data_IF_051025119283
#
_entry.id   IF_051025119283
#
_cell.length_a   1.000
_cell.length_b   1.000
_cell.length_c   1.000
_cell.angle_alpha   90.00
_cell.angle_beta   90.00
_cell.angle_gamma   90.00
#
_symmetry.space_group_name_H-M   'P 1'
#
loop_
_entity.id
_entity.type
_entity.pdbx_description
1 polymer ?
#
# COMPACT_ATOMS: atom_id res chain seq x y z
N UNK A 1 27.91 -9.59 -4.55
CA UNK A 1 28.19 -8.24 -3.12
C UNK A 1 27.86 -9.30 -1.91
N UNK A 2 29.57 -9.79 -0.99
CA UNK A 2 28.73 -10.09 0.41
C UNK A 2 28.30 -9.09 1.15
N UNK A 3 27.69 -9.78 2.25
CA UNK A 3 26.99 -8.89 3.27
C UNK A 3 27.99 -7.60 3.98
N UNK A 4 29.42 -8.06 4.66
CA UNK A 4 30.57 -7.75 4.67
C UNK A 4 30.75 -6.60 3.69
N UNK A 5 31.35 -6.78 2.39
CA UNK A 5 31.11 -5.83 1.89
C UNK A 5 30.44 -4.79 1.50
N UNK A 6 28.61 -5.14 1.63
CA UNK A 6 27.99 -4.35 1.75
C UNK A 6 27.84 -3.32 2.96
N UNK A 7 28.12 -3.79 3.44
CA UNK A 7 27.68 -2.91 5.07
C UNK A 7 28.78 -2.09 4.99
N UNK A 8 30.07 -2.10 4.88
CA UNK A 8 31.89 -1.41 4.78
C UNK A 8 31.32 -0.18 3.70
N UNK A 9 30.69 -0.27 2.67
CA UNK A 9 30.46 0.69 1.29
C UNK A 9 29.20 1.54 2.54
N UNK A 10 28.40 1.56 2.81
CA UNK A 10 27.71 2.37 3.40
C UNK A 10 28.08 2.98 4.78
N UNK A 11 28.53 2.09 5.46
CA UNK A 11 29.65 2.91 6.24
C UNK A 11 30.41 4.02 5.83
N UNK A 12 31.55 3.93 4.98
CA UNK A 12 32.67 4.53 3.84
C UNK A 12 31.86 5.58 3.49
N UNK A 13 30.44 5.58 2.77
CA UNK A 13 29.87 6.60 2.02
C UNK A 13 29.11 7.25 2.75
N UNK A 14 28.76 7.42 4.70
CA UNK A 14 27.89 7.64 5.05
C UNK A 14 26.47 7.62 5.42
N UNK A 15 25.68 6.77 4.12
CA UNK A 15 24.73 6.26 3.98
C UNK A 15 24.49 5.58 5.23
N UNK A 16 25.21 4.76 5.96
CA UNK A 16 24.56 3.75 6.91
C UNK A 16 25.81 4.47 7.99
N UNK A 17 25.13 5.05 9.49
CA UNK A 17 25.75 5.50 10.15
C UNK A 17 25.69 4.46 11.33
N UNK A 18 26.58 4.67 12.46
CA UNK A 18 26.59 4.23 13.82
C UNK A 18 24.99 4.16 14.97
N UNK A 19 24.43 5.66 14.49
CA UNK A 19 23.44 5.92 15.22
C UNK A 19 22.28 4.91 14.41
N UNK A 20 22.61 4.70 13.31
CA UNK A 20 21.45 4.29 12.16
C UNK A 20 21.46 3.24 12.54
N UNK A 21 22.68 1.98 12.83
CA UNK A 21 22.68 1.15 13.24
C UNK A 21 22.24 0.45 14.98
N UNK A 22 22.64 1.28 15.66
CA UNK A 22 21.71 1.56 17.00
C UNK A 22 20.03 1.01 16.58
N UNK A 23 19.58 2.44 16.36
CA UNK A 23 18.34 2.69 16.13
C UNK A 23 17.32 1.04 15.20
N UNK A 24 18.50 0.45 14.11
CA UNK A 24 17.73 -0.61 13.65
C UNK A 24 17.98 -1.82 14.74
N UNK A 25 18.81 -1.47 15.28
CA UNK A 25 18.87 -3.14 16.64
C UNK A 25 17.44 -2.60 17.09
N UNK A 26 17.35 -1.57 17.93
CA UNK A 26 16.33 -1.34 19.41
C UNK A 26 15.40 -1.45 18.19
N UNK A 27 14.74 -1.14 17.23
CA UNK A 27 13.63 -1.47 16.16
C UNK A 27 13.32 -3.19 15.96
N UNK A 28 14.11 -3.90 15.74
CA UNK A 28 13.88 -5.29 15.32
C UNK A 28 14.02 -5.97 17.51
N UNK A 29 14.95 -5.52 18.17
CA UNK A 29 14.68 -6.01 19.54
C UNK A 29 13.53 -5.57 20.46
N UNK A 30 12.45 -4.50 19.73
CA UNK A 30 11.04 -4.35 20.46
C UNK A 30 10.38 -4.75 19.95
N UNK A 31 10.28 -5.13 18.24
CA UNK A 31 9.69 -5.85 17.48
C UNK A 31 9.20 -7.30 17.73
N UNK A 32 10.29 -7.87 18.18
CA UNK A 32 10.77 -9.41 18.92
C UNK A 32 10.15 -9.28 20.29
N UNK A 33 10.47 -8.25 21.11
CA UNK A 33 9.74 -8.14 22.70
C UNK A 33 11.14 -8.44 23.16
N UNK A 34 11.95 -8.19 22.73
CA UNK A 34 13.32 -8.00 23.39
C UNK A 34 13.91 -6.75 23.72
N UNK A 35 14.70 -6.60 25.14
CA UNK A 35 15.26 -5.27 25.49
C UNK A 35 16.10 -4.41 24.96
N UNK A 36 15.22 -3.05 24.37
CA UNK A 36 15.66 -2.34 23.16
C UNK A 36 16.68 -1.91 23.76
N UNK A 37 18.09 -2.31 23.82
CA UNK A 37 19.40 -1.67 24.07
C UNK A 37 20.46 -1.10 23.17
N UNK A 38 19.62 -1.24 22.20
CA UNK A 38 20.80 -1.42 20.96
C UNK A 38 22.03 -2.41 20.28
N UNK A 39 22.42 -2.92 21.50
CA UNK A 39 23.38 -3.81 21.09
C UNK A 39 23.03 -5.47 20.75
N UNK A 40 23.12 -5.47 19.63
CA UNK A 40 23.54 -7.19 18.82
C UNK A 40 24.16 -8.23 20.25
N UNK A 41 23.75 -8.40 21.50
CA UNK A 41 24.19 -9.48 22.36
C UNK A 41 23.48 -11.11 21.60
N UNK A 42 23.86 -11.75 22.48
CA UNK A 42 23.34 -13.37 22.39
C UNK A 42 22.09 -13.49 21.89
N UNK A 43 21.36 -12.78 22.80
CA UNK A 43 19.86 -13.22 22.71
C UNK A 43 18.99 -12.80 22.22
N UNK A 44 19.81 -11.37 21.05
CA UNK A 44 19.67 -10.72 19.57
C UNK A 44 19.77 -11.41 18.74
N UNK A 45 21.20 -12.18 18.71
CA UNK A 45 21.61 -13.40 17.49
C UNK A 45 20.21 -14.71 17.75
N UNK A 46 20.43 -14.88 18.56
CA UNK A 46 19.65 -15.96 18.84
C UNK A 46 18.09 -15.92 18.08
N UNK A 47 17.54 -14.87 18.16
CA UNK A 47 15.95 -14.18 17.83
C UNK A 47 16.58 -14.27 16.27
N UNK A 48 17.57 -13.79 15.79
CA UNK A 48 17.53 -13.39 14.52
C UNK A 48 17.90 -14.75 13.73
N UNK A 49 18.64 -15.95 14.28
CA UNK A 49 18.59 -17.45 13.66
C UNK A 49 17.25 -18.31 14.03
N UNK A 50 16.31 -17.99 14.68
CA UNK A 50 15.13 -18.56 14.83
C UNK A 50 14.29 -17.82 13.62
N UNK A 51 14.37 -16.50 13.34
CA UNK A 51 13.53 -15.80 12.38
C UNK A 51 14.10 -16.74 11.25
N UNK A 52 15.18 -16.59 11.23
CA UNK A 52 15.79 -16.84 9.85
C UNK A 52 15.30 -18.54 9.17
N UNK A 53 15.63 -19.07 10.21
CA UNK A 53 14.99 -20.97 10.02
C UNK A 53 13.64 -20.28 9.68
N UNK A 54 12.48 -20.01 10.73
CA UNK A 54 11.43 -20.02 10.51
C UNK A 54 10.62 -19.47 8.78
N UNK A 55 11.81 -18.43 8.14
CA UNK A 55 11.35 -17.73 7.15
C UNK A 55 12.33 -18.90 5.93
N UNK A 56 13.12 -19.51 6.28
CA UNK A 56 13.84 -20.91 5.03
C UNK A 56 12.58 -22.00 4.97
N UNK A 57 12.11 -21.95 6.09
CA UNK A 57 10.92 -23.36 6.36
C UNK A 57 9.99 -23.09 5.34
N UNK A 58 9.65 -21.69 5.78
CA UNK A 58 8.29 -21.03 5.02
C UNK A 58 8.40 -20.50 3.61
N UNK A 59 9.46 -20.45 2.60
CA UNK A 59 10.24 -20.31 1.80
C UNK A 59 9.99 -21.70 1.13
N UNK A 60 10.49 -22.60 1.82
CA UNK A 60 10.92 -23.91 1.07
C UNK A 60 9.25 -24.82 1.12
N UNK A 61 8.19 -24.64 2.15
CA UNK A 61 6.63 -25.03 2.14
C UNK A 61 6.18 -24.59 0.96
N UNK A 62 6.42 -23.03 0.85
CA UNK A 62 5.37 -21.82 -0.61
C UNK A 62 6.13 -22.36 -1.68
N UNK A 63 7.11 -23.17 -2.08
CA UNK A 63 7.44 -23.47 -3.15
C UNK A 63 6.45 -24.61 -3.47
N UNK A 64 6.23 -25.53 -2.80
CA UNK A 64 5.54 -26.89 -3.60
C UNK A 64 4.07 -27.02 -3.50
N UNK A 65 3.12 -25.69 -3.19
CA UNK A 65 2.08 -25.87 -3.78
C UNK A 65 1.79 -23.82 -4.64
N UNK A 66 2.57 -24.50 -5.56
CA UNK A 66 1.95 -23.73 -6.70
C UNK A 66 0.84 -24.46 -7.53
N UNK A 67 -0.30 -24.84 -7.16
CA UNK A 67 -1.46 -25.41 -7.82
C UNK A 67 -1.35 -24.43 -9.34
N UNK A 68 -1.72 -25.39 -10.26
CA UNK A 68 -1.70 -24.50 -11.44
C UNK A 68 -2.32 -22.99 -11.70
N UNK A 69 -2.08 -21.82 -12.03
CA UNK A 69 -2.25 -20.56 -11.74
C UNK A 69 -4.00 -21.20 -12.54
N UNK A 70 -5.39 -20.80 -12.07
CA UNK A 70 -6.36 -20.93 -12.78
C UNK A 70 -5.78 -20.29 -14.17
N UNK A 71 -6.56 -20.44 -15.31
CA UNK A 71 -6.46 -20.25 -16.57
C UNK A 71 -7.39 -18.59 -16.76
N UNK A 72 -6.64 -17.64 -16.06
CA UNK A 72 -7.57 -16.30 -15.95
C UNK A 72 -7.84 -15.75 -17.03
N UNK A 73 -7.44 -16.37 -18.03
CA UNK A 73 -8.35 -16.28 -19.42
C UNK A 73 -9.69 -16.02 -19.17
N UNK A 74 -10.43 -15.15 -18.62
CA UNK A 74 -12.03 -15.17 -18.92
C UNK A 74 -12.50 -14.85 -20.22
N UNK A 75 -13.52 -15.76 -20.54
CA UNK A 75 -13.95 -15.48 -21.93
C UNK A 75 -14.54 -13.60 -21.94
N UNK A 76 -14.10 -12.90 -23.28
CA UNK A 76 -14.28 -11.87 -22.93
C UNK A 76 -15.72 -11.08 -23.09
N UNK A 77 -16.61 -12.12 -23.21
CA UNK A 77 -18.26 -12.12 -22.91
C UNK A 77 -18.37 -12.09 -21.33
N UNK A 78 -17.40 -12.38 -20.66
CA UNK A 78 -17.78 -12.32 -19.15
C UNK A 78 -17.41 -11.23 -18.59
N UNK A 79 -16.65 -10.52 -19.39
CA UNK A 79 -15.82 -9.11 -18.64
C UNK A 79 -16.29 -8.31 -18.35
N UNK A 80 -16.27 -8.21 -16.71
CA UNK A 80 -17.24 -6.58 -16.58
C UNK A 80 -17.08 -5.54 -16.95
N UNK A 81 -17.49 -4.60 -17.67
CA UNK A 81 -16.92 -3.09 -17.57
C UNK A 81 -17.09 -2.33 -16.43
N UNK A 82 -15.85 -1.63 -16.24
CA UNK A 82 -15.60 -0.79 -15.41
C UNK A 82 -14.90 0.81 -15.57
N UNK A 83 -15.12 1.61 -14.48
CA UNK A 83 -13.96 3.05 -14.90
C UNK A 83 -13.28 3.36 -13.75
N UNK A 84 -12.22 3.68 -13.38
CA UNK A 84 -11.67 4.57 -12.72
C UNK A 84 -11.49 5.77 -12.94
N UNK A 85 -11.87 6.54 -11.89
CA UNK A 85 -11.86 8.09 -11.75
C UNK A 85 -11.35 8.79 -10.93
N UNK A 86 -11.15 10.17 -10.82
CA UNK A 86 -10.57 10.97 -9.82
C UNK A 86 -11.04 12.54 -10.36
N UNK A 87 -10.31 13.50 -9.43
CA UNK A 87 -10.49 14.95 -9.61
C UNK A 87 -10.12 15.48 -11.24
N UNK A 88 -9.54 14.78 -12.04
CA UNK A 88 -9.55 15.26 -13.48
C UNK A 88 -11.21 15.24 -13.77
N UNK A 89 -11.99 14.40 -13.96
CA UNK A 89 -12.67 13.80 -14.65
C UNK A 89 -14.02 14.00 -14.15
N UNK A 90 -15.23 14.76 -15.08
CA UNK A 90 -16.34 15.13 -14.78
C UNK A 90 -17.14 13.89 -15.04
N UNK A 91 -18.47 13.71 -13.89
CA UNK A 91 -19.35 12.63 -14.64
C UNK A 91 -20.18 13.66 -15.11
N UNK A 92 -20.39 14.11 -16.31
CA UNK A 92 -21.72 14.36 -17.58
C UNK A 92 -22.99 12.76 -17.56
N UNK A 93 -23.81 13.34 -16.34
CA UNK A 93 -25.09 12.42 -16.61
C UNK A 93 -25.74 11.94 -18.10
N UNK A 94 -25.80 13.38 -18.91
CA UNK A 94 -26.18 12.84 -20.25
C UNK A 94 -25.22 12.30 -21.47
N UNK A 95 -24.01 12.22 -21.11
CA UNK A 95 -23.28 11.60 -21.86
C UNK A 95 -22.41 10.25 -21.74
N UNK A 96 -22.61 10.09 -20.55
CA UNK A 96 -21.71 8.76 -19.95
C UNK A 96 -23.26 7.76 -20.44
N UNK A 97 -23.66 6.87 -21.08
CA UNK A 97 -24.04 5.74 -20.64
C UNK A 97 -23.74 4.93 -19.66
N UNK A 98 -23.86 5.57 -18.56
CA UNK A 98 -23.51 4.89 -17.06
C UNK A 98 -24.46 3.60 -16.86
N UNK A 99 -25.54 3.29 -17.35
CA UNK A 99 -26.48 1.98 -17.36
C UNK A 99 -25.31 0.87 -17.60
N UNK A 100 -24.01 1.29 -18.96
CA UNK A 100 -23.10 0.04 -18.84
C UNK A 100 -22.21 -0.19 -18.12
N UNK A 101 -21.61 0.54 -17.10
CA UNK A 101 -21.02 0.70 -16.16
C UNK A 101 -20.93 -0.16 -15.20
N UNK A 102 -20.93 -1.47 -14.80
CA UNK A 102 -20.88 -2.50 -13.93
C UNK A 102 -20.06 -2.22 -12.55
N UNK A 103 -18.75 -1.25 -12.84
CA UNK A 103 -18.17 -1.42 -11.41
C UNK A 103 -17.16 0.17 -11.81
N UNK A 104 -17.49 1.02 -10.69
CA UNK A 104 -16.09 2.26 -11.09
C UNK A 104 -15.17 2.01 -9.44
N UNK A 105 -13.67 2.68 -10.08
CA UNK A 105 -12.91 2.79 -8.95
C UNK A 105 -13.01 4.29 -8.71
N UNK A 106 -12.80 5.12 -7.36
CA UNK A 106 -12.76 6.70 -7.37
C UNK A 106 -11.57 6.72 -6.72
N UNK A 107 -10.71 7.71 -7.42
CA UNK A 107 -9.70 8.24 -6.42
C UNK A 107 -9.94 8.94 -5.26
N UNK A 108 -9.43 8.77 -4.36
CA UNK A 108 -9.76 9.13 -2.39
C UNK A 108 -8.67 9.94 -1.92
N UNK A 109 -7.32 9.30 -2.21
CA UNK A 109 -6.64 10.25 -1.24
C UNK A 109 -5.13 9.83 -2.22
N UNK A 110 -4.11 10.90 -2.12
CA UNK A 110 -2.96 10.45 -2.83
C UNK A 110 -1.71 11.14 -1.61
N UNK A 111 -0.95 9.91 -1.47
CA UNK A 111 0.56 10.48 -0.03
C UNK A 111 -0.26 10.93 0.90
N UNK A 112 0.46 11.82 1.84
CA UNK A 112 0.37 11.81 3.42
C UNK A 112 -0.82 13.19 3.97
N UNK A 113 -0.41 14.13 3.01
CA UNK A 113 -0.21 15.66 2.91
C UNK A 113 -0.32 16.73 2.19
N UNK A 114 -1.41 17.70 2.16
CA UNK A 114 -1.05 18.85 1.25
C UNK A 114 -2.60 19.32 0.36
N UNK A 115 -2.25 20.11 -0.30
CA UNK A 115 -3.65 20.60 -0.97
C UNK A 115 -4.25 19.30 -1.73
N UNK A 116 -3.47 17.94 -2.24
CA UNK A 116 -4.38 17.05 -2.61
C UNK A 116 -3.76 16.23 -2.23
N UNK A 117 -3.72 15.46 -0.69
CA UNK A 117 -4.12 14.70 -0.48
C UNK A 117 -5.36 13.59 -0.31
N UNK A 118 -6.12 14.46 -0.34
CA UNK A 118 -7.49 13.68 -0.06
C UNK A 118 -8.49 14.55 -1.75
N UNK A 119 -8.67 13.44 -2.70
CA UNK A 119 -9.46 14.13 -3.72
C UNK A 119 -10.67 15.11 -3.10
N UNK A 120 -10.63 16.35 -4.01
CA UNK A 120 -11.86 17.17 -3.79
C UNK A 120 -13.24 16.80 -4.30
N UNK A 121 -13.35 15.71 -5.34
CA UNK A 121 -14.50 15.57 -6.17
C UNK A 121 -14.80 13.93 -5.55
N UNK A 122 -14.42 13.37 -5.27
CA UNK A 122 -14.33 11.73 -4.39
C UNK A 122 -16.10 11.66 -4.03
N UNK A 123 -16.44 12.92 -3.25
CA UNK A 123 -17.79 12.99 -2.15
C UNK A 123 -18.48 12.67 -3.70
N UNK A 124 -18.67 13.76 -4.52
CA UNK A 124 -19.66 14.11 -5.52
C UNK A 124 -19.62 12.56 -6.59
N UNK A 125 -18.42 12.57 -6.67
CA UNK A 125 -18.46 10.82 -7.82
C UNK A 125 -19.07 9.56 -7.44
N UNK A 126 -18.88 9.70 -5.76
CA UNK A 126 -19.52 8.27 -4.91
C UNK A 126 -21.12 8.35 -5.07
N UNK A 127 -20.85 10.04 -4.96
CA UNK A 127 -22.78 9.70 -5.19
C UNK A 127 -23.39 9.28 -6.06
N UNK A 128 -22.98 10.36 -7.54
CA UNK A 128 -23.34 9.96 -8.78
C UNK A 128 -23.08 8.73 -9.14
N UNK A 129 -22.23 8.19 -9.38
CA UNK A 129 -21.97 6.47 -9.13
C UNK A 129 -23.17 5.71 -8.52
N UNK A 130 -23.18 6.22 -7.06
CA UNK A 130 -24.01 4.94 -6.19
C UNK A 130 -25.74 5.22 -6.88
N UNK A 131 -26.41 6.05 -7.57
CA UNK A 131 -27.15 6.47 -8.36
C UNK A 131 -27.74 5.33 -9.83
N UNK A 132 -26.26 5.02 -10.02
CA UNK A 132 -26.68 4.10 -11.51
C UNK A 132 -26.38 2.33 -10.66
N UNK A 133 -26.34 2.18 -9.70
CA UNK A 133 -26.33 0.80 -9.47
C UNK A 133 -24.98 -0.13 -9.25
N UNK A 134 -23.94 0.52 -10.29
CA UNK A 134 -22.96 0.01 -9.99
C UNK A 134 -21.74 -0.14 -8.80
N UNK A 135 -21.57 -1.41 -8.62
CA UNK A 135 -20.52 -1.95 -7.53
C UNK A 135 -19.28 -0.46 -7.22
N UNK A 136 -19.23 -0.55 -6.33
CA UNK A 136 -18.44 0.90 -5.91
C UNK A 136 -17.12 0.08 -5.18
N UNK A 137 -15.62 0.79 -6.01
CA UNK A 137 -14.35 0.70 -5.32
C UNK A 137 -13.67 2.00 -5.26
N UNK A 138 -12.37 2.08 -4.02
CA UNK A 138 -11.67 3.50 -4.14
C UNK A 138 -10.51 3.11 -4.12
N UNK A 139 -9.46 3.86 -4.29
CA UNK A 139 -8.07 3.90 -4.38
C UNK A 139 -7.50 4.91 -3.64
N UNK A 140 -6.22 4.67 -3.09
CA UNK A 140 -5.23 5.13 -2.75
C UNK A 140 -4.00 5.44 -4.01
N UNK A 141 -3.59 6.47 -4.56
CA UNK A 141 -2.56 6.92 -5.07
C UNK A 141 -1.36 7.02 -3.91
N UNK A 142 -0.45 5.32 -4.49
CA UNK A 142 0.70 5.43 -3.25
C UNK A 142 1.92 6.54 -3.57
N UNK A 143 2.52 7.43 -2.55
CA UNK A 143 3.57 8.09 -3.26
C UNK A 143 5.05 7.57 -2.18
N UNK A 144 5.53 6.37 -2.61
CA UNK A 144 6.56 5.73 -1.89
C UNK A 144 7.94 6.49 -1.73
N UNK A 145 8.24 7.17 -2.74
CA UNK A 145 9.49 8.28 -2.83
C UNK A 145 9.45 9.48 -2.63
N UNK A 146 7.97 10.08 -2.31
CA UNK A 146 8.02 11.45 -2.06
C UNK A 146 8.87 11.75 -0.26
N UNK A 147 9.60 10.83 0.30
CA UNK A 147 9.98 11.18 1.37
C UNK A 147 11.52 11.85 0.80
N UNK A 148 11.64 11.37 -0.19
CA UNK A 148 13.04 11.53 -0.88
C UNK A 148 13.16 13.25 -1.31
N UNK A 149 12.55 14.03 -1.71
CA UNK A 149 11.34 15.05 -2.35
C UNK A 149 11.32 16.06 -1.50
N UNK A 150 10.52 15.58 -0.28
CA UNK A 150 9.74 16.56 0.62
C UNK A 150 9.63 16.08 2.06
N UNK A 151 10.67 15.43 2.27
CA UNK A 151 11.31 15.39 3.63
C UNK A 151 10.74 14.34 4.19
N UNK A 152 11.03 13.86 5.83
CA UNK A 152 10.89 12.42 5.99
C UNK A 152 9.68 12.28 6.56
N UNK A 153 8.18 13.55 6.73
CA UNK A 153 6.92 13.36 6.94
C UNK A 153 6.03 12.89 6.09
N UNK A 154 6.69 12.69 5.11
CA UNK A 154 5.87 13.03 3.56
C UNK A 154 6.04 11.36 2.87
N UNK A 155 5.02 10.80 2.12
CA UNK A 155 5.04 9.59 1.81
C UNK A 155 5.65 8.47 2.43
N UNK A 156 5.25 8.46 3.92
CA UNK A 156 5.39 7.31 4.46
C UNK A 156 4.78 6.05 4.86
N UNK A 157 4.65 5.29 4.40
CA UNK A 157 3.48 4.05 3.94
C UNK A 157 2.44 4.42 5.18
N UNK A 158 2.85 4.33 6.21
CA UNK A 158 1.53 3.92 7.40
C UNK A 158 0.69 5.57 7.55
N UNK A 159 1.27 6.31 7.30
CA UNK A 159 0.92 8.07 6.91
C UNK A 159 -0.17 8.09 5.86
N UNK A 160 0.32 7.03 4.88
CA UNK A 160 -0.54 7.12 3.53
C UNK A 160 -1.30 5.97 3.90
N UNK A 161 -1.70 4.59 4.06
CA UNK A 161 -2.44 4.22 4.80
C UNK A 161 -3.69 4.39 5.94
N UNK A 162 -3.09 5.60 7.09
CA UNK A 162 -4.12 5.98 7.47
C UNK A 162 -4.82 7.17 6.96
N UNK A 163 -3.87 7.69 6.22
CA UNK A 163 -5.04 9.17 5.09
C UNK A 163 -5.94 7.93 4.23
N UNK A 164 -5.78 6.72 3.91
CA UNK A 164 -7.11 6.26 3.23
C UNK A 164 -7.83 5.59 3.95
N UNK A 165 -7.37 5.05 5.24
CA UNK A 165 -8.22 4.73 6.18
C UNK A 165 -9.16 5.12 6.60
N UNK A 166 -8.72 7.10 6.87
CA UNK A 166 -10.06 8.06 7.21
C UNK A 166 -10.76 8.50 5.99
N UNK A 167 -10.67 8.00 4.79
CA UNK A 167 -11.42 8.31 3.84
C UNK A 167 -12.27 7.00 3.59
N UNK A 168 -12.01 5.79 3.76
CA UNK A 168 -12.80 4.53 3.35
C UNK A 168 -13.78 4.66 4.39
N UNK A 169 -13.86 4.90 5.64
CA UNK A 169 -15.56 5.48 6.34
C UNK A 169 -16.22 6.46 5.60
N UNK A 170 -15.35 7.48 5.04
CA UNK A 170 -16.37 8.26 4.53
C UNK A 170 -17.06 7.84 2.93
N UNK A 171 -15.94 6.99 2.57
CA UNK A 171 -16.38 6.51 1.51
C UNK A 171 -18.15 5.76 1.24
N UNK A 172 -17.50 4.26 2.38
CA UNK A 172 -18.29 3.56 2.94
C UNK A 172 -19.63 3.97 3.38
N UNK A 173 -19.70 5.36 4.15
CA UNK A 173 -20.52 5.46 4.44
C UNK A 173 -21.78 6.28 3.58
N UNK A 174 -20.82 6.48 1.90
CA UNK A 174 -21.80 7.00 1.05
C UNK A 174 -22.54 5.98 0.30
N UNK A 175 -21.58 4.81 -0.20
CA UNK A 175 -21.86 3.88 -0.93
C UNK A 175 -22.25 2.42 0.05
N UNK A 176 -22.71 2.46 1.08
CA UNK A 176 -23.19 0.94 1.82
C UNK A 176 -22.27 -0.38 1.92
N UNK A 177 -21.37 -0.37 0.80
CA UNK A 177 -20.08 -1.68 0.38
C UNK A 177 -19.56 -1.13 -0.95
N UNK A 178 -18.34 -1.41 -0.27
CA UNK A 178 -16.97 -0.94 -1.14
C UNK A 178 -16.48 -2.20 -1.88
N UNK A 179 -16.12 -2.87 -3.03
CA UNK A 179 -14.86 -3.36 -3.62
C UNK A 179 -13.92 -3.22 -2.59
N UNK A 180 -13.11 -4.33 -2.74
CA UNK A 180 -11.56 -4.30 -2.07
C UNK A 180 -11.36 -3.41 -1.90
N UNK A 181 -10.01 -2.91 -1.72
CA UNK A 181 -9.61 -1.58 -1.56
C UNK A 181 -8.47 -1.16 -2.60
N UNK A 182 -7.89 -0.20 -3.32
CA UNK A 182 -6.90 -0.71 -4.44
C UNK A 182 -5.75 0.53 -4.10
N UNK A 183 -4.60 0.13 -3.99
CA UNK A 183 -3.26 0.57 -3.73
C UNK A 183 -2.62 0.80 -5.01
N UNK A 184 -3.04 1.69 -5.56
CA UNK A 184 -2.43 2.20 -6.90
C UNK A 184 -0.80 2.81 -6.81
N UNK A 185 -0.15 1.97 -7.24
CA UNK A 185 1.47 2.31 -7.66
C UNK A 185 2.08 2.22 -9.26
N UNK A 186 2.43 3.37 -9.46
CA UNK A 186 3.06 3.92 -10.97
C UNK A 186 4.02 4.88 -10.71
#
# INVERSE_FOLDING_TARGET
>A
MDAETFIKTRLASGELTHARIVNLVRAFQLQNGLKADGKAGPITFDRVDELLAYYAHEVAHRRMEFEESPNLALDPAEWLFGIDIDHHQRIDEDALDLDTVQFACVGVTEGTSGRASVDPEFREHLTKLRSTGAALGVYHFGRPSSTLLFGSNFGQPLGEAQNFARQWEIAESITGRLLPPVLDME
#
